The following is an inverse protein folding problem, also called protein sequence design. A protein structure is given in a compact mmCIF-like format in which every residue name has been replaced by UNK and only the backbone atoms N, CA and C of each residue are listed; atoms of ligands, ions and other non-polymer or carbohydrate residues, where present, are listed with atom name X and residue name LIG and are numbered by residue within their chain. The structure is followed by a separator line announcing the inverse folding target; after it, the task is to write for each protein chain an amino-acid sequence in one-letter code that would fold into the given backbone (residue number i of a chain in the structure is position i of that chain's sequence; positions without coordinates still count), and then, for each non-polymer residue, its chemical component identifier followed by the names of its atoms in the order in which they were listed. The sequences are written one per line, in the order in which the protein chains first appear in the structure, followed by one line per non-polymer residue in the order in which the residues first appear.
data_IF_765267888389
#
_entry.id   IF_765267888389
#
_cell.length_a   1.000
_cell.length_b   1.000
_cell.length_c   1.000
_cell.angle_alpha   90.00
_cell.angle_beta   90.00
_cell.angle_gamma   90.00
#
_symmetry.space_group_name_H-M   'P 1'
#
loop_
_entity.id
_entity.type
_entity.pdbx_description
1 polymer ?
#
# COMPACT_ATOMS: atom_id res chain seq x y z
N UNK A 1 -3.01 -2.69 6.69
CA UNK A 1 -2.23 -3.68 5.97
C UNK A 1 -2.44 -3.58 4.48
N UNK A 2 -3.34 -2.70 4.07
CA UNK A 2 -3.65 -2.50 2.66
C UNK A 2 -2.44 -1.94 1.92
N UNK A 3 -2.28 -2.33 0.67
CA UNK A 3 -1.17 -1.86 -0.14
C UNK A 3 -1.63 -1.59 -1.56
N UNK A 4 -1.26 -0.43 -2.08
CA UNK A 4 -1.65 -0.05 -3.43
C UNK A 4 -0.83 -0.83 -4.47
N UNK A 5 -1.48 -1.19 -5.57
CA UNK A 5 -0.82 -1.92 -6.65
C UNK A 5 -0.02 -0.96 -7.53
N UNK A 6 0.75 -0.11 -6.88
CA UNK A 6 1.57 0.88 -7.57
C UNK A 6 3.00 0.81 -7.07
N UNK A 7 3.85 1.67 -7.61
CA UNK A 7 5.25 1.73 -7.21
C UNK A 7 5.68 3.18 -7.05
N UNK A 8 6.10 3.59 -5.84
CA UNK A 8 6.16 2.70 -4.67
C UNK A 8 4.78 2.39 -4.10
N UNK A 9 4.57 1.16 -3.63
CA UNK A 9 3.29 0.74 -3.06
C UNK A 9 3.01 1.39 -1.71
N UNK A 10 1.87 2.07 -1.62
CA UNK A 10 1.49 2.74 -0.39
C UNK A 10 0.90 1.74 0.59
N UNK A 11 1.45 1.70 1.78
CA UNK A 11 0.98 0.77 2.80
C UNK A 11 0.08 1.49 3.80
N UNK A 12 -1.11 0.94 3.99
CA UNK A 12 -2.08 1.51 4.91
C UNK A 12 -1.96 0.80 6.27
N UNK A 13 -2.39 1.46 7.36
CA UNK A 13 -2.33 0.90 8.72
C UNK A 13 -3.05 -0.44 8.86
N UNK A 14 -4.07 -0.67 8.04
CA UNK A 14 -4.85 -1.91 8.08
C UNK A 14 -4.11 -3.03 7.35
#
# INVERSE_FOLDING_TARGET
GRXTKSIPPIXFPD
#
